data_IF_582459201171
#
_entry.id   IF_582459201171
#
_cell.length_a   1.000
_cell.length_b   1.000
_cell.length_c   1.000
_cell.angle_alpha   90.00
_cell.angle_beta   90.00
_cell.angle_gamma   90.00
#
_symmetry.space_group_name_H-M   'P 1'
#
loop_
_entity.id
_entity.type
_entity.pdbx_description
1 polymer ?
#
# COMPACT_ATOMS: atom_id res chain seq x y z
N UNK A 1 -5.96 13.46 1.97
CA UNK A 1 -6.09 12.29 2.59
C UNK A 1 -4.74 11.40 2.61
N UNK A 2 -3.94 11.66 4.32
CA UNK A 2 -2.52 11.28 4.44
C UNK A 2 -1.98 9.73 3.61
N UNK A 3 -1.22 10.30 2.72
CA UNK A 3 -0.36 9.56 2.38
C UNK A 3 0.80 8.46 3.32
N UNK A 4 0.93 8.28 4.31
CA UNK A 4 1.73 7.90 5.14
C UNK A 4 0.79 6.84 6.02
N UNK A 5 -0.76 7.22 6.56
CA UNK A 5 -0.93 6.21 6.61
C UNK A 5 -1.52 4.73 5.40
N UNK A 6 -1.32 5.35 4.25
CA UNK A 6 -1.41 4.15 3.10
C UNK A 6 -0.38 3.27 3.24
N UNK A 7 1.04 4.24 3.42
CA UNK A 7 2.20 3.51 3.25
C UNK A 7 2.40 2.34 4.53
N UNK A 8 1.52 2.70 5.54
CA UNK A 8 2.16 1.96 6.74
C UNK A 8 0.80 0.59 6.47
N UNK A 9 -0.16 0.64 6.00
CA UNK A 9 -1.36 -0.17 5.69
C UNK A 9 -0.43 -1.17 4.72
N UNK A 10 -0.06 -0.75 3.38
CA UNK A 10 0.39 -1.12 2.55
C UNK A 10 1.47 -2.32 3.07
N UNK A 11 2.51 -1.72 4.07
CA UNK A 11 3.41 -2.29 4.67
C UNK A 11 3.37 -3.35 5.27
N UNK A 12 2.47 -3.28 6.76
CA UNK A 12 1.55 -4.36 6.93
C UNK A 12 1.21 -5.56 6.26
N UNK A 13 0.34 -5.25 5.12
CA UNK A 13 -0.40 -6.03 4.07
C UNK A 13 0.87 -7.00 3.56
N UNK A 14 1.99 -6.33 3.17
CA UNK A 14 2.84 -6.75 2.70
C UNK A 14 3.56 -8.07 3.56
N UNK A 15 3.48 -7.98 4.91
CA UNK A 15 3.91 -9.40 5.68
C UNK A 15 3.28 -10.32 5.12
N UNK A 16 2.14 -10.92 5.19
CA UNK A 16 0.96 -11.61 5.13
C UNK A 16 0.67 -12.36 3.87
N UNK A 17 1.13 -10.99 2.54
CA UNK A 17 0.13 -11.61 0.96
C UNK A 17 1.07 -12.65 0.78
N UNK A 18 0.78 -13.64 -0.07
CA UNK A 18 1.70 -14.13 -1.19
C UNK A 18 1.42 -13.70 -2.59
N UNK A 19 2.38 -14.54 -3.45
CA UNK A 19 2.57 -14.14 -4.86
C UNK A 19 1.06 -14.36 -5.33
N UNK A 20 0.00 -15.21 -5.13
CA UNK A 20 -1.32 -15.81 -5.59
C UNK A 20 -2.33 -14.45 -5.30
N UNK A 21 -2.01 -13.76 -4.04
CA UNK A 21 -3.07 -12.54 -3.71
C UNK A 21 -3.05 -11.18 -4.61
N UNK A 22 -4.14 -11.01 -5.14
CA UNK A 22 -4.81 -10.25 -5.89
C UNK A 22 -5.26 -8.86 -5.03
N UNK A 23 -4.38 -8.11 -5.04
CA UNK A 23 -4.39 -6.55 -4.32
C UNK A 23 -5.57 -5.51 -4.58
N UNK A 24 -6.73 -5.28 -4.37
CA UNK A 24 -7.56 -4.26 -4.81
C UNK A 24 -7.86 -3.24 -4.12
N UNK A 25 -7.56 -2.05 -4.42
CA UNK A 25 -7.67 -0.58 -3.77
C UNK A 25 -8.79 0.36 -4.50
N UNK A 26 -9.84 1.01 -4.07
CA UNK A 26 -10.98 1.60 -4.73
C UNK A 26 -10.81 3.30 -4.06
N UNK A 27 -11.47 3.91 -5.23
CA UNK A 27 -10.80 5.09 -4.24
C UNK A 27 -11.67 6.01 -5.79
N UNK A 28 -12.21 7.53 -5.03
CA UNK A 28 -12.86 8.62 -6.07
C UNK A 28 -11.36 8.64 -6.80
N UNK A 29 -11.83 8.93 -8.39
CA UNK A 29 -10.86 9.00 -9.48
C UNK A 29 -9.90 10.24 -9.51
N UNK A 30 -10.21 11.48 -8.89
CA UNK A 30 -9.91 12.55 -8.29
C UNK A 30 -9.14 12.65 -6.96
N UNK A 31 -8.93 11.44 -6.52
CA UNK A 31 -8.08 10.95 -4.86
C UNK A 31 -7.05 10.07 -5.77
N UNK A 32 -7.04 9.62 -6.48
CA UNK A 32 -5.91 8.91 -7.19
C UNK A 32 -4.68 9.44 -7.96
N UNK A 33 -4.15 9.96 -7.25
CA UNK A 33 -2.62 10.93 -8.14
C UNK A 33 -1.79 9.68 -8.35
N UNK A 34 -0.60 10.19 -9.00
CA UNK A 34 0.66 9.41 -9.67
C UNK A 34 1.51 9.07 -8.25
N UNK A 35 1.19 9.62 -7.16
CA UNK A 35 2.33 9.63 -6.07
C UNK A 35 1.47 8.03 -5.59
N UNK A 36 0.46 7.99 -5.69
CA UNK A 36 -0.57 6.83 -4.98
C UNK A 36 -0.24 5.58 -5.92
N UNK A 37 -0.29 5.39 -7.34
CA UNK A 37 0.38 4.44 -8.35
C UNK A 37 2.03 4.14 -7.68
N UNK A 38 2.73 5.42 -7.65
CA UNK A 38 3.98 4.86 -7.43
C UNK A 38 4.40 4.37 -5.86
N UNK A 39 3.78 4.53 -5.15
CA UNK A 39 3.55 3.69 -3.84
C UNK A 39 3.22 2.25 -3.18
N UNK A 40 2.32 1.89 -4.79
CA UNK A 40 1.60 0.81 -4.59
C UNK A 40 2.80 -0.13 -5.85
N UNK A 41 3.79 0.54 -6.60
CA UNK A 41 4.48 -0.07 -7.41
C UNK A 41 6.04 -0.22 -6.75
N UNK A 42 6.21 0.43 -5.49
CA UNK A 42 6.82 0.05 -4.61
C UNK A 42 7.02 -0.55 -3.84
N UNK A 43 5.76 -0.69 -2.98
CA UNK A 43 5.32 -1.97 -2.12
C UNK A 43 5.38 -3.14 -2.60
N UNK A 44 4.28 -2.95 -3.12
CA UNK A 44 3.79 -4.12 -3.74
C UNK A 44 4.14 -4.97 -4.99
N UNK A 45 4.12 -4.17 -6.22
CA UNK A 45 4.52 -4.83 -7.27
C UNK A 45 3.81 -4.22 -8.25
N UNK A 46 3.71 -5.44 -9.17
CA UNK A 46 3.17 -4.39 -10.65
C UNK A 46 1.13 -4.05 -10.44
N UNK A 47 1.19 -2.87 -10.51
CA UNK A 47 0.01 -1.88 -10.85
C UNK A 47 -0.58 -1.94 -11.47
N UNK A 48 -1.85 -1.81 -12.02
CA UNK A 48 -3.16 -1.37 -13.17
C UNK A 48 -4.03 -0.85 -12.74
N UNK A 49 -4.65 0.10 -13.53
CA UNK A 49 -5.37 0.81 -12.99
C UNK A 49 -6.77 0.60 -14.05
N UNK A 50 -8.06 0.52 -13.10
CA UNK A 50 -9.25 0.40 -14.28
C UNK A 50 -9.50 2.00 -14.96
N UNK A 51 -10.78 1.97 -15.64
CA UNK A 51 -11.36 2.70 -16.42
C UNK A 51 -11.86 3.51 -15.64
N UNK A 52 -12.46 5.29 -15.36
CA UNK A 52 -13.14 5.60 -14.29
C UNK A 52 -14.49 5.60 -14.75
N UNK A 53 -15.32 5.00 -13.77
CA UNK A 53 -16.54 4.57 -13.71
C UNK A 53 -17.74 5.47 -12.40
N UNK A 54 -18.43 5.99 -12.99
CA UNK A 54 -18.94 6.95 -11.38
C UNK A 54 -18.49 7.01 -11.06
N UNK A 55 -17.41 8.31 -11.39
CA UNK A 55 -16.06 9.20 -10.24
C UNK A 55 -15.53 8.33 -9.13
N UNK A 56 -15.33 6.78 -9.49
CA UNK A 56 -14.49 5.76 -9.15
C UNK A 56 -13.44 5.37 -10.12
N UNK A 57 -12.59 4.75 -9.52
CA UNK A 57 -11.17 4.23 -10.44
C UNK A 57 -10.99 3.10 -9.46
N UNK A 58 -10.47 1.91 -9.76
CA UNK A 58 -9.74 0.41 -8.95
C UNK A 58 -8.51 0.68 -9.24
N UNK A 59 -7.74 0.44 -8.70
CA UNK A 59 -5.98 -0.11 -8.30
C UNK A 59 -5.87 -1.35 -8.40
N UNK A 60 -5.52 -2.22 -9.00
CA UNK A 60 -5.42 -4.08 -9.34
C UNK A 60 -3.80 -3.35 -9.14
N UNK A 61 -3.72 -4.31 -7.89
CA UNK A 61 -1.83 -4.60 -7.84
C UNK A 61 -1.59 -5.97 -7.64
N UNK A 62 -0.89 -7.09 -8.68
CA UNK A 62 -0.23 -8.19 -8.15
C UNK A 62 1.15 -8.38 -7.10
N UNK A 63 0.92 -8.90 -6.10
CA UNK A 63 2.17 -9.03 -5.07
C UNK A 63 3.24 -9.47 -6.05
N UNK A 64 4.40 -8.83 -6.18
CA UNK A 64 5.96 -9.12 -7.19
C UNK A 64 6.62 -9.04 -6.30
N UNK A 65 6.77 -9.09 -4.83
CA UNK A 65 7.94 -8.99 -3.68
C UNK A 65 9.03 -7.88 -4.54
N UNK A 66 8.83 -6.60 -4.85
CA UNK A 66 10.02 -5.87 -4.96
C UNK A 66 10.91 -5.76 -3.18
N UNK A 67 12.26 -5.63 -3.90
CA UNK A 67 13.21 -5.02 -2.60
C UNK A 67 13.02 -4.22 -2.14
N UNK A 68 11.90 -3.84 -1.03
CA UNK A 68 11.71 -2.96 -0.37
C UNK A 68 12.83 -2.81 1.06
N UNK A 69 12.80 -1.31 1.53
CA UNK A 69 13.84 -1.09 2.57
C UNK A 69 12.62 -1.00 3.68
N UNK A 70 13.28 -1.94 4.10
CA UNK A 70 12.58 -2.02 6.10
C UNK A 70 12.29 -0.48 6.79
N UNK A 71 10.86 0.19 6.88
CA UNK A 71 10.53 1.47 7.58
C UNK A 71 10.69 1.29 8.98
N UNK A 72 11.33 1.86 9.54
CA UNK A 72 11.64 2.16 11.31
C UNK A 72 10.32 2.04 11.66
N UNK A 73 9.30 1.10 12.74
CA UNK A 73 8.30 1.15 12.97
C UNK A 73 7.71 1.85 14.05
N UNK A 74 7.11 3.26 13.52
CA UNK A 74 6.53 4.59 14.43
C UNK A 74 6.03 3.86 15.64
N UNK A 75 5.91 2.68 15.79
CA UNK A 75 4.69 2.63 17.14
C UNK A 75 5.73 1.53 17.97
N UNK A 76 6.99 1.95 18.67
CA UNK A 76 7.46 1.00 19.19
C UNK A 76 8.02 2.61 20.61
N UNK A 77 7.26 2.05 21.49
CA UNK A 77 7.50 3.37 22.64
C UNK A 77 8.02 2.30 23.72
N UNK A 78 8.78 1.94 24.24
CA UNK A 78 9.74 0.99 25.13
C UNK A 78 8.96 1.74 26.86
N UNK A 79 8.19 0.80 26.95
CA UNK A 79 7.55 0.96 28.44
C UNK A 79 8.84 0.89 29.57
N UNK A 80 8.23 1.93 30.37
CA UNK A 80 9.37 1.92 32.04
C UNK A 80 8.59 0.54 32.32
N UNK A 81 10.18 -0.26 32.75
CA UNK A 81 10.40 -0.95 33.37
C UNK A 81 9.04 -2.81 33.24
N UNK A 82 9.53 -3.53 32.19
CA UNK A 82 9.65 -4.71 31.96
C UNK A 82 10.61 -5.47 31.78
N UNK A 83 11.03 -6.46 32.21
CA UNK A 83 12.64 -7.09 31.94
C UNK A 83 13.07 -7.33 30.89
#
# INVERSE_FOLDING_TARGET
>A
KKRERLEHQLRAIREVVTPDTVILAAARAKEIHNSTLQLFEQIIGETKTSLAWKKARLIYSQFSKPELREATPTLVWPLDGTP
#
